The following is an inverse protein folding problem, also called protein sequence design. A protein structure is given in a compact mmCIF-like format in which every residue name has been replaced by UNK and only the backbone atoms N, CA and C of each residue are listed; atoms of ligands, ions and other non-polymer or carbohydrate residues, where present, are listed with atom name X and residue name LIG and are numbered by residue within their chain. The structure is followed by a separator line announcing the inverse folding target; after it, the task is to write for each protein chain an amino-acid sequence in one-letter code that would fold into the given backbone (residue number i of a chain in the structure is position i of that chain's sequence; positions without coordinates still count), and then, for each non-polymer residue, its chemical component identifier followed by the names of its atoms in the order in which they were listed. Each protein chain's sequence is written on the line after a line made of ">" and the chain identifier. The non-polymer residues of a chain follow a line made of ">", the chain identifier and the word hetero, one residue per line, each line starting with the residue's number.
data_IF_117273395016
#
_entry.id   IF_117273395016
#
_cell.length_a   1.000
_cell.length_b   1.000
_cell.length_c   1.000
_cell.angle_alpha   90.00
_cell.angle_beta   90.00
_cell.angle_gamma   90.00
#
_symmetry.space_group_name_H-M   'P 1'
#
loop_
_entity.id
_entity.type
_entity.pdbx_description
1 polymer ?
#
# COMPACT_ATOMS: atom_id res chain seq x y z
N UNK A 1 -7.92 7.66 17.45
CA UNK A 1 -8.80 7.69 15.76
C UNK A 1 -7.99 8.73 14.89
N UNK A 2 -6.55 8.19 14.68
CA UNK A 2 -5.63 8.75 13.84
C UNK A 2 -5.89 8.50 12.76
N UNK A 3 -5.81 9.19 11.51
CA UNK A 3 -5.77 8.84 10.10
C UNK A 3 -4.82 7.62 9.77
N UNK A 4 -5.59 6.10 8.73
CA UNK A 4 -3.77 5.61 8.62
C UNK A 4 -2.72 6.51 8.26
N UNK A 5 -1.68 6.21 8.62
CA UNK A 5 -0.98 6.62 8.00
C UNK A 5 0.04 6.18 7.07
N UNK A 6 0.45 7.24 5.90
CA UNK A 6 0.78 6.74 4.80
C UNK A 6 1.97 7.28 4.54
N UNK A 7 3.03 6.67 4.22
CA UNK A 7 4.59 7.00 3.67
C UNK A 7 4.44 6.70 1.93
N UNK A 8 4.67 7.74 0.82
CA UNK A 8 5.00 7.68 -0.32
C UNK A 8 6.28 8.03 -0.18
N UNK A 9 6.89 7.33 -1.65
CA UNK A 9 8.09 7.67 -2.29
C UNK A 9 7.77 7.49 -3.93
N UNK A 10 8.20 8.79 -4.24
CA UNK A 10 8.13 8.63 -6.03
C UNK A 10 9.27 8.47 -6.54
N UNK A 11 9.39 8.01 -7.50
CA UNK A 11 11.05 7.84 -8.47
C UNK A 11 10.78 8.83 -9.48
N UNK A 12 11.77 9.77 -9.34
CA UNK A 12 12.37 10.45 -10.57
C UNK A 12 12.36 10.38 -11.92
N UNK A 13 13.48 8.95 -11.79
CA UNK A 13 13.35 8.24 -13.16
C UNK A 13 11.71 8.05 -14.08
N UNK A 14 11.04 7.42 -13.34
CA UNK A 14 10.01 6.65 -14.14
C UNK A 14 8.57 7.56 -14.10
N UNK A 15 8.25 7.76 -12.70
CA UNK A 15 7.30 9.07 -12.38
C UNK A 15 6.34 8.08 -11.50
N UNK A 16 6.96 6.84 -11.44
CA UNK A 16 6.32 5.62 -10.56
C UNK A 16 6.70 5.74 -9.04
N UNK A 17 4.97 5.89 -8.19
CA UNK A 17 4.94 6.12 -6.83
C UNK A 17 4.54 4.33 -6.41
N UNK A 18 5.57 5.01 -5.19
CA UNK A 18 5.13 3.35 -4.09
C UNK A 18 4.72 4.21 -3.09
N UNK A 19 3.64 3.73 -2.27
CA UNK A 19 3.14 3.89 -1.22
C UNK A 19 3.04 3.10 -0.14
N UNK A 20 3.11 3.22 1.40
CA UNK A 20 2.85 2.18 2.23
C UNK A 20 1.63 2.35 2.67
N UNK A 21 0.76 1.87 3.57
CA UNK A 21 -0.46 2.10 4.61
C UNK A 21 -0.29 1.37 5.74
N UNK A 22 -0.20 1.73 6.95
CA UNK A 22 -0.53 0.80 7.71
C UNK A 22 -2.21 0.95 8.16
N UNK A 23 -2.89 0.08 8.09
CA UNK A 23 -4.02 -0.13 8.33
C UNK A 23 -4.35 -0.66 9.61
N UNK A 24 -6.00 -0.33 10.17
CA UNK A 24 -6.63 -0.49 11.67
C UNK A 24 -6.12 -1.79 12.22
N UNK A 25 -5.40 -2.42 13.37
CA UNK A 25 -5.13 -3.63 13.87
C UNK A 25 -3.66 -4.05 13.75
N UNK A 26 -3.15 -5.28 12.79
CA UNK A 26 -1.76 -5.68 12.37
C UNK A 26 -2.08 -5.67 10.67
N UNK A 27 -2.62 -4.94 10.23
CA UNK A 27 -2.26 -5.13 8.85
C UNK A 27 -1.87 -3.99 8.16
N UNK A 28 -1.20 -4.24 7.27
CA UNK A 28 -0.99 -2.72 6.08
C UNK A 28 -0.77 -3.26 4.67
N UNK A 29 -0.68 -2.31 3.69
CA UNK A 29 -0.57 -2.32 2.66
C UNK A 29 0.24 -1.64 1.86
N UNK A 30 0.77 -2.30 0.91
CA UNK A 30 1.63 -1.42 -0.29
C UNK A 30 0.91 -1.04 -1.53
N UNK A 31 1.17 -0.10 -2.19
CA UNK A 31 0.67 -0.07 -3.31
C UNK A 31 1.69 1.01 -4.10
N UNK A 32 2.27 0.55 -5.65
CA UNK A 32 2.79 0.80 -6.40
C UNK A 32 2.27 1.32 -8.00
N UNK A 33 1.88 2.40 -8.39
CA UNK A 33 1.55 3.44 -9.33
C UNK A 33 2.21 3.95 -10.52
N UNK A 34 2.11 3.36 -11.90
CA UNK A 34 3.00 3.39 -12.68
C UNK A 34 2.46 3.77 -14.12
N UNK A 35 2.17 4.65 -14.82
CA UNK A 35 1.09 5.14 -15.85
C UNK A 35 -0.19 4.27 -16.16
N UNK A 36 -0.76 5.03 -14.79
CA UNK A 36 -1.98 4.94 -14.58
C UNK A 36 -2.46 3.11 -14.33
N UNK A 37 -1.50 2.22 -14.25
CA UNK A 37 -1.67 1.05 -13.37
C UNK A 37 -1.64 1.17 -11.93
N UNK A 38 -2.47 0.75 -11.03
CA UNK A 38 -1.85 0.26 -9.42
C UNK A 38 -1.95 -0.73 -9.01
N UNK A 39 -0.69 -1.52 -8.87
CA UNK A 39 -0.50 -2.85 -8.23
C UNK A 39 -0.27 -2.95 -6.51
N UNK A 40 -1.03 -3.30 -5.96
CA UNK A 40 -1.16 -3.98 -4.24
C UNK A 40 -0.77 -5.01 -3.71
N UNK A 41 -0.16 -5.00 -2.73
CA UNK A 41 0.60 -5.85 -1.68
C UNK A 41 -0.24 -5.82 -0.49
N UNK A 42 -0.51 -6.50 0.01
CA UNK A 42 -1.13 -6.82 1.20
C UNK A 42 0.39 -7.49 2.28
N UNK A 43 0.50 -6.72 3.49
CA UNK A 43 1.47 -7.37 4.18
C UNK A 43 0.45 -7.30 6.25
N UNK A 44 1.12 -7.68 6.93
CA UNK A 44 0.90 -7.66 8.45
C UNK A 44 2.00 -6.87 9.32
N UNK A 45 1.54 -6.50 9.56
CA UNK A 45 2.48 -5.69 10.87
C UNK A 45 2.76 -7.05 11.92
N UNK A 46 4.14 -6.57 11.82
CA UNK A 46 4.79 -7.62 12.89
C UNK A 46 6.13 -6.95 13.60
N UNK A 47 5.91 -7.03 15.07
CA UNK A 47 7.07 -6.20 15.82
C UNK A 47 7.26 -4.65 15.15
N UNK A 48 5.81 -3.96 14.91
CA UNK A 48 5.75 -2.36 14.42
C UNK A 48 6.46 -2.32 13.14
N UNK A 49 6.69 -3.04 12.39
CA UNK A 49 7.32 -3.43 10.80
C UNK A 49 6.33 -4.04 9.91
N UNK A 50 6.04 -3.57 8.66
CA UNK A 50 4.87 -4.12 7.79
C UNK A 50 5.48 -5.07 7.06
N UNK A 51 5.47 -6.69 6.78
CA UNK A 51 5.98 -7.66 6.13
C UNK A 51 4.84 -8.33 5.16
N UNK A 52 4.88 -8.17 4.11
CA UNK A 52 4.64 -8.05 2.97
C UNK A 52 4.12 -9.51 2.75
N UNK A 53 3.33 -9.71 1.95
CA UNK A 53 3.07 -11.30 1.65
C UNK A 53 3.76 -11.94 0.90
N UNK A 54 4.39 -12.89 0.66
CA UNK A 54 4.90 -13.93 -0.49
C UNK A 54 4.17 -13.98 -1.83
N UNK A 55 3.05 -14.10 -1.43
CA UNK A 55 1.57 -14.36 -2.59
C UNK A 55 1.78 -13.29 -3.90
N UNK A 56 2.69 -12.23 -3.55
CA UNK A 56 2.75 -11.59 -4.89
C UNK A 56 1.95 -10.16 -4.71
N UNK A 57 1.81 -10.01 -5.82
CA UNK A 57 0.80 -8.12 -6.18
C UNK A 57 -0.31 -8.67 -6.85
N UNK A 58 -1.06 -7.72 -6.45
CA UNK A 58 -3.02 -7.72 -7.18
C UNK A 58 -2.75 -6.46 -7.58
N UNK A 59 -3.45 -6.33 -8.69
CA UNK A 59 -4.59 -4.78 -9.92
C UNK A 59 -5.60 -4.78 -9.40
N UNK A 60 -5.75 -5.55 -8.70
CA UNK A 60 -7.41 -5.21 -7.40
C UNK A 60 -7.00 -4.87 -6.36
N UNK A 61 -7.83 -3.63 -6.06
CA UNK A 61 -7.80 -3.13 -4.35
C UNK A 61 -8.22 -4.31 -3.51
N UNK A 62 -7.64 -4.84 -2.59
CA UNK A 62 -7.29 -5.97 -1.93
C UNK A 62 -8.52 -5.70 -0.42
N UNK A 63 -9.14 -4.60 0.07
CA UNK A 63 -9.28 -4.09 0.97
C UNK A 63 -10.91 -3.67 0.61
N UNK A 64 -11.97 -4.16 1.36
CA UNK A 64 -13.17 -3.85 1.51
C UNK A 64 -13.75 -2.45 1.62
N UNK A 65 -13.03 -1.90 2.08
CA UNK A 65 -13.06 -0.17 1.96
C UNK A 65 -12.36 0.53 0.57
N UNK A 66 -12.77 1.00 -0.56
CA UNK A 66 -12.20 1.31 -1.64
C UNK A 66 -11.45 2.76 -1.57
N UNK A 67 -12.18 3.38 0.00
CA UNK A 67 -11.47 4.81 0.25
C UNK A 67 -9.55 4.70 0.42
N UNK A 68 -9.64 3.39 1.11
CA UNK A 68 -8.50 2.89 1.82
C UNK A 68 -7.26 2.67 0.76
N UNK A 69 -7.93 2.29 -0.69
CA UNK A 69 -7.08 2.08 -1.29
C UNK A 69 -6.66 3.54 -2.68
N UNK A 70 -7.18 4.38 -1.40
CA UNK A 70 -6.61 5.98 -2.73
C UNK A 70 -5.55 6.16 -2.07
N UNK A 71 -4.25 5.91 -3.01
CA UNK A 71 -2.69 6.44 -2.87
C UNK A 71 -3.08 8.21 -3.40
N UNK A 72 -2.39 8.99 -2.46
CA UNK A 72 -1.91 10.68 -2.62
C UNK A 72 -1.09 10.80 -4.23
#
# INVERSE_FOLDING_TARGET
>A
PGLPEIDGRRSSSSGASVCVRRLSGDEGVMAAQDDGMTLWRLGNVIQGSIVFSPHGWSDFCPLKEVALCRIP
#
